data_IF_697273552553
#
_entry.id   IF_697273552553
#
_cell.length_a   1.000
_cell.length_b   1.000
_cell.length_c   1.000
_cell.angle_alpha   90.00
_cell.angle_beta   90.00
_cell.angle_gamma   90.00
#
_symmetry.space_group_name_H-M   'P 1'
#
loop_
_entity.id
_entity.type
_entity.pdbx_description
1 polymer ?
#
# COMPACT_ATOMS: atom_id res chain seq x y z
N UNK A 1 6.21 -2.76 11.80
CA UNK A 1 6.11 -3.76 12.92
C UNK A 1 4.84 -3.38 13.66
N UNK A 2 3.54 -4.26 12.99
CA UNK A 2 2.77 -4.25 13.71
C UNK A 2 3.14 -6.11 14.96
N UNK A 3 2.08 -5.53 16.19
CA UNK A 3 2.27 -6.43 17.11
C UNK A 3 0.64 -6.96 17.34
N UNK A 4 0.24 -8.47 16.87
CA UNK A 4 -1.07 -8.91 17.27
C UNK A 4 -0.89 -9.55 18.48
N UNK A 5 -1.58 -9.14 19.77
CA UNK A 5 -1.64 -9.63 21.02
C UNK A 5 -2.71 -10.89 20.30
N UNK A 6 -2.89 -12.01 19.91
CA UNK A 6 -4.11 -12.92 20.14
C UNK A 6 -4.74 -13.39 21.40
N UNK A 7 -5.76 -13.44 21.50
CA UNK A 7 -6.66 -13.82 22.20
C UNK A 7 -6.06 -15.82 22.19
N UNK A 8 -6.35 -16.50 23.16
CA UNK A 8 -6.66 -17.75 23.18
C UNK A 8 -7.57 -18.53 22.20
N UNK A 9 -7.37 -19.36 21.30
CA UNK A 9 -7.90 -20.27 20.47
C UNK A 9 -9.32 -20.61 21.01
N UNK A 10 -10.63 -20.27 20.65
CA UNK A 10 -11.86 -20.40 20.57
C UNK A 10 -11.90 -21.64 20.81
N UNK A 11 -12.56 -22.63 21.71
CA UNK A 11 -12.64 -24.01 21.94
C UNK A 11 -11.89 -24.72 22.94
N UNK A 12 -10.70 -24.20 23.94
CA UNK A 12 -10.05 -24.92 25.07
C UNK A 12 -10.78 -23.87 26.13
N UNK A 13 -11.60 -24.69 26.97
CA UNK A 13 -12.17 -24.20 28.02
C UNK A 13 -10.76 -24.42 28.83
N UNK A 14 -10.37 -22.95 29.10
CA UNK A 14 -9.35 -22.72 29.96
C UNK A 14 -10.14 -21.94 31.51
N UNK A 15 -10.26 -22.91 32.68
CA UNK A 15 -11.10 -22.89 33.58
C UNK A 15 -10.13 -21.45 34.19
N UNK A 16 -10.79 -20.24 34.55
CA UNK A 16 -10.41 -19.01 34.90
C UNK A 16 -10.19 -19.60 36.31
N UNK A 17 -8.93 -20.42 36.65
CA UNK A 17 -8.76 -20.91 37.68
C UNK A 17 -7.40 -20.42 38.17
N UNK A 18 -7.74 -19.16 39.20
CA UNK A 18 -6.86 -18.43 40.11
C UNK A 18 -6.17 -19.95 41.11
N UNK A 19 -4.81 -20.37 40.12
CA UNK A 19 -4.20 -21.12 40.72
C UNK A 19 -2.92 -20.04 40.92
N UNK A 20 -2.67 -19.92 42.20
CA UNK A 20 -1.74 -19.41 43.02
C UNK A 20 -1.01 -20.74 43.17
N UNK A 21 -0.47 -21.82 42.23
CA UNK A 21 0.55 -23.02 42.78
C UNK A 21 0.97 -23.78 41.35
N UNK A 22 1.88 -23.59 40.80
CA UNK A 22 2.46 -24.50 40.02
C UNK A 22 4.16 -23.73 39.32
N UNK A 23 5.41 -23.90 40.65
CA UNK A 23 6.50 -24.00 40.25
C UNK A 23 6.92 -24.50 38.92
N UNK A 24 6.95 -23.72 37.81
CA UNK A 24 7.74 -24.01 36.38
C UNK A 24 7.82 -22.36 36.24
N UNK A 25 8.84 -21.76 36.42
CA UNK A 25 9.30 -20.55 36.14
C UNK A 25 9.41 -20.04 34.66
N UNK A 26 8.53 -20.22 34.04
CA UNK A 26 8.34 -19.85 32.50
C UNK A 26 7.32 -18.95 32.50
N UNK A 27 7.72 -17.42 32.14
CA UNK A 27 6.82 -16.26 32.14
C UNK A 27 5.54 -16.26 31.49
N UNK A 28 4.94 -15.68 31.47
CA UNK A 28 3.57 -15.52 30.15
C UNK A 28 4.45 -15.38 28.78
N UNK A 29 4.03 -16.14 27.58
CA UNK A 29 4.50 -15.76 26.20
C UNK A 29 3.51 -14.78 25.86
N UNK A 30 4.20 -13.77 24.79
CA UNK A 30 3.60 -13.12 23.72
C UNK A 30 4.05 -13.92 22.75
N UNK A 31 3.62 -13.09 21.95
CA UNK A 31 4.01 -13.84 20.04
C UNK A 31 3.99 -12.30 19.26
N UNK A 32 5.45 -12.13 18.78
CA UNK A 32 5.69 -11.06 17.83
C UNK A 32 5.65 -11.65 16.28
N UNK A 33 4.08 -11.35 15.94
CA UNK A 33 3.76 -12.02 14.84
C UNK A 33 3.65 -10.12 13.68
N UNK A 34 4.57 -10.06 13.10
CA UNK A 34 4.78 -9.06 11.84
C UNK A 34 4.24 -9.63 10.16
N UNK A 35 3.73 -11.02 10.62
CA UNK A 35 2.89 -11.58 9.64
C UNK A 35 3.88 -11.62 8.46
N UNK A 36 4.89 -11.55 8.71
CA UNK A 36 6.17 -11.83 7.68
C UNK A 36 7.63 -12.32 7.67
N UNK A 37 7.71 -12.63 8.81
CA UNK A 37 8.94 -13.43 9.59
C UNK A 37 8.65 -14.56 10.92
N UNK A 38 9.42 -15.89 10.73
CA UNK A 38 9.10 -16.76 11.49
C UNK A 38 8.33 -15.35 13.18
N UNK A 39 7.41 -16.41 13.63
CA UNK A 39 6.81 -15.94 14.98
C UNK A 39 7.75 -16.15 16.17
N UNK A 40 7.81 -14.49 16.26
CA UNK A 40 8.73 -15.12 17.49
C UNK A 40 8.18 -15.40 18.68
N UNK A 41 8.60 -16.00 19.60
CA UNK A 41 7.80 -16.03 21.18
C UNK A 41 8.84 -15.55 22.37
N UNK A 42 8.03 -14.95 22.74
CA UNK A 42 9.13 -14.36 23.84
C UNK A 42 8.36 -15.21 25.18
N UNK A 43 8.95 -15.23 26.18
CA UNK A 43 8.43 -15.77 27.33
C UNK A 43 8.62 -14.53 28.50
N UNK A 44 7.98 -13.63 29.26
CA UNK A 44 8.07 -12.64 30.17
C UNK A 44 7.41 -12.51 31.23
N UNK A 45 7.78 -12.45 32.95
CA UNK A 45 6.93 -12.35 33.46
C UNK A 45 6.38 -10.98 33.36
N UNK A 46 6.75 -10.11 32.71
CA UNK A 46 5.96 -8.61 32.83
C UNK A 46 5.17 -8.51 31.63
N UNK A 47 4.76 -9.52 30.76
CA UNK A 47 4.06 -9.73 29.55
C UNK A 47 3.08 -8.46 29.23
N UNK A 48 2.47 -8.60 30.22
CA UNK A 48 1.77 -7.43 30.44
C UNK A 48 1.80 -6.11 30.41
N UNK A 49 3.12 -5.81 31.08
CA UNK A 49 3.56 -4.39 31.37
C UNK A 49 4.03 -3.79 30.07
N UNK A 50 4.94 -5.18 29.59
CA UNK A 50 5.33 -4.73 27.82
C UNK A 50 4.21 -4.51 26.71
N UNK A 51 3.55 -5.32 26.87
CA UNK A 51 2.45 -5.46 26.15
C UNK A 51 1.77 -3.93 25.91
N UNK A 52 1.17 -3.07 27.42
CA UNK A 52 0.75 -1.92 27.77
C UNK A 52 1.76 -0.70 27.45
N UNK A 53 2.80 -0.99 27.65
CA UNK A 53 3.74 0.20 27.11
C UNK A 53 3.75 0.51 26.10
N UNK A 54 4.13 -1.02 24.65
CA UNK A 54 4.29 -0.79 23.74
C UNK A 54 2.60 -0.28 22.57
N UNK A 55 1.74 -0.74 23.80
CA UNK A 55 0.72 -0.05 23.34
C UNK A 55 0.15 1.40 23.25
N UNK A 56 0.18 1.94 24.23
CA UNK A 56 0.56 3.34 24.80
C UNK A 56 1.77 4.05 23.83
N UNK A 57 2.77 3.48 23.53
CA UNK A 57 3.79 3.76 23.03
C UNK A 57 3.46 3.91 21.19
N UNK A 58 2.68 3.33 20.42
CA UNK A 58 1.64 3.09 19.90
C UNK A 58 1.20 4.26 19.57
N UNK A 59 0.36 3.87 20.66
CA UNK A 59 -1.19 5.09 20.71
C UNK A 59 -0.05 6.45 20.36
N UNK A 60 0.42 6.62 21.26
CA UNK A 60 1.76 7.94 21.52
C UNK A 60 1.98 8.44 19.80
N UNK A 61 2.31 7.71 19.31
CA UNK A 61 2.98 7.70 18.47
C UNK A 61 2.21 7.79 16.82
N UNK A 62 0.71 7.43 16.94
CA UNK A 62 0.22 7.63 15.91
C UNK A 62 -1.10 8.59 16.03
N UNK A 63 -0.76 9.54 17.36
CA UNK A 63 -1.63 10.67 17.13
C UNK A 63 -2.80 10.59 18.57
N UNK A 64 -2.76 9.50 19.31
CA UNK A 64 -3.25 9.11 20.12
C UNK A 64 -4.77 8.67 20.15
N UNK A 65 -5.04 7.85 18.67
CA UNK A 65 -6.47 7.53 18.58
C UNK A 65 -6.26 6.31 17.24
N UNK A 66 -7.16 5.72 17.16
CA UNK A 66 -7.52 4.69 16.34
C UNK A 66 -8.23 4.84 14.76
N UNK A 67 -8.73 6.32 14.82
CA UNK A 67 -9.53 6.77 14.02
C UNK A 67 -8.51 7.05 12.20
N UNK A 68 -9.16 7.39 11.31
CA UNK A 68 -7.90 7.89 9.96
C UNK A 68 -8.43 9.33 10.31
N UNK A 69 -9.17 10.27 10.96
CA UNK A 69 -9.36 11.46 10.91
C UNK A 69 -7.98 11.79 11.99
N UNK A 70 -8.15 11.31 12.82
CA UNK A 70 -7.32 11.91 13.98
C UNK A 70 -5.71 11.36 13.23
N UNK A 71 -5.73 10.60 12.68
CA UNK A 71 -4.07 10.09 12.40
C UNK A 71 -3.83 11.10 11.19
N UNK A 72 -4.74 11.38 10.09
CA UNK A 72 -4.69 12.17 8.98
C UNK A 72 -4.26 13.38 9.62
N UNK A 73 -4.99 14.11 10.57
CA UNK A 73 -4.92 15.71 11.63
C UNK A 73 -3.78 15.66 11.97
N UNK A 74 -3.58 14.42 12.73
CA UNK A 74 -1.84 14.40 13.34
C UNK A 74 -0.74 14.43 12.11
N UNK A 75 -0.72 13.57 11.18
CA UNK A 75 0.21 12.89 9.60
C UNK A 75 -0.04 14.97 9.69
N UNK A 76 -0.85 15.96 9.19
CA UNK A 76 -0.95 17.26 8.28
C UNK A 76 -0.29 18.13 9.64
N UNK A 77 -0.46 18.18 11.25
CA UNK A 77 0.38 19.01 11.63
C UNK A 77 1.68 18.60 11.77
N UNK A 78 2.06 17.45 11.55
CA UNK A 78 3.43 16.96 11.89
C UNK A 78 4.39 17.57 10.71
N UNK A 79 3.56 17.27 9.03
CA UNK A 79 4.11 18.06 8.08
C UNK A 79 4.09 19.25 8.26
N UNK A 80 3.53 20.16 8.22
CA UNK A 80 2.98 21.59 8.42
C UNK A 80 4.40 22.14 9.52
N UNK A 81 4.54 21.26 10.55
CA UNK A 81 5.67 21.38 11.84
C UNK A 81 7.16 21.25 11.30
N UNK A 82 7.29 20.24 10.56
CA UNK A 82 8.61 19.61 10.15
C UNK A 82 9.07 20.57 8.82
N UNK A 83 8.14 21.44 7.87
CA UNK A 83 8.45 22.72 7.17
C UNK A 83 8.29 24.16 7.59
N UNK A 84 8.27 24.36 8.81
CA UNK A 84 7.95 25.51 9.49
C UNK A 84 8.96 26.28 8.89
N UNK A 85 9.88 26.02 8.66
CA UNK A 85 11.01 27.39 8.28
C UNK A 85 10.81 27.42 6.66
N UNK A 86 10.07 26.86 5.94
CA UNK A 86 9.97 27.09 4.58
C UNK A 86 8.81 27.52 4.32
N UNK A 87 8.62 29.25 3.57
CA UNK A 87 7.70 30.29 3.13
C UNK A 87 6.85 29.04 1.56
N UNK A 88 6.07 29.67 1.47
CA UNK A 88 4.91 28.93 0.87
C UNK A 88 4.89 30.10 -0.04
N UNK A 89 5.80 30.84 -0.78
CA UNK A 89 6.40 31.65 -1.76
C UNK A 89 5.82 31.15 -3.51
N UNK A 90 5.32 31.89 -4.20
CA UNK A 90 5.26 31.39 -5.23
C UNK A 90 6.19 31.15 -6.36
N UNK A 91 6.08 30.23 -6.94
CA UNK A 91 7.63 29.90 -7.66
C UNK A 91 6.51 29.44 -9.13
N UNK A 92 7.33 29.55 -9.86
CA UNK A 92 6.99 29.56 -11.43
C UNK A 92 7.14 28.36 -11.61
N UNK A 93 6.71 27.55 -12.74
CA UNK A 93 6.08 26.25 -13.04
C UNK A 93 5.93 26.19 -14.50
N UNK A 94 6.79 26.57 -15.25
CA UNK A 94 6.25 26.91 -16.91
C UNK A 94 6.71 25.18 -17.55
N UNK A 95 5.10 24.81 -18.39
CA UNK A 95 5.26 22.92 -18.31
C UNK A 95 4.47 23.40 -19.80
N UNK A 96 4.79 22.39 -21.12
CA UNK A 96 3.66 22.11 -21.99
C UNK A 96 2.50 21.37 -22.27
N UNK A 97 1.84 21.10 -22.66
CA UNK A 97 0.87 20.21 -22.30
C UNK A 97 0.91 18.68 -22.94
N UNK A 98 1.08 19.14 -24.18
CA UNK A 98 2.29 17.67 -24.87
C UNK A 98 2.97 17.19 -24.59
N UNK A 99 3.81 17.50 -23.55
CA UNK A 99 5.42 16.97 -23.18
C UNK A 99 5.07 17.34 -21.57
N UNK A 100 4.15 16.72 -20.94
CA UNK A 100 3.55 17.54 -19.35
C UNK A 100 5.21 16.68 -18.60
N UNK A 101 5.28 15.52 -18.76
CA UNK A 101 6.44 14.91 -17.99
C UNK A 101 7.82 14.98 -18.07
N UNK A 102 8.17 15.54 -19.45
CA UNK A 102 9.27 16.10 -19.78
C UNK A 102 9.43 17.63 -19.30
N UNK A 103 8.59 18.24 -19.77
CA UNK A 103 9.01 19.75 -19.82
C UNK A 103 8.65 20.14 -18.26
N UNK A 104 7.99 19.39 -16.94
CA UNK A 104 7.42 19.20 -15.41
C UNK A 104 9.13 19.02 -14.99
N UNK A 105 9.52 18.09 -15.50
CA UNK A 105 10.92 17.65 -14.95
C UNK A 105 11.73 18.29 -15.03
N UNK A 106 12.14 19.37 -16.44
CA UNK A 106 13.03 19.88 -16.69
C UNK A 106 12.79 21.54 -15.56
N UNK A 107 11.60 21.96 -15.66
CA UNK A 107 11.06 23.10 -14.95
C UNK A 107 11.47 22.81 -12.90
N UNK A 108 11.57 21.65 -12.97
CA UNK A 108 11.83 21.32 -11.15
C UNK A 108 13.01 20.74 -11.25
N UNK A 109 13.99 20.54 -12.28
CA UNK A 109 15.56 19.76 -12.65
C UNK A 109 16.41 20.34 -11.08
N UNK A 110 15.96 21.98 -11.04
CA UNK A 110 17.03 22.44 -9.64
C UNK A 110 16.32 22.91 -8.60
N UNK A 111 15.10 22.65 -8.22
CA UNK A 111 14.18 22.49 -7.08
C UNK A 111 15.51 22.17 -5.78
N UNK A 112 15.38 22.79 -5.43
CA UNK A 112 15.60 22.43 -3.31
C UNK A 112 14.49 22.09 -2.60
N UNK A 113 14.40 21.83 -1.70
CA UNK A 113 13.21 21.40 -0.74
C UNK A 113 12.42 22.40 -0.39
N UNK A 114 12.91 23.85 -0.17
CA UNK A 114 12.25 24.54 -0.02
C UNK A 114 11.51 25.00 -1.54
N UNK A 115 12.12 25.09 -2.88
CA UNK A 115 11.01 25.35 -3.94
C UNK A 115 10.28 24.35 -4.27
N UNK A 116 10.44 22.96 -3.29
CA UNK A 116 9.41 21.73 -3.66
C UNK A 116 8.06 22.54 -2.75
N UNK A 117 8.45 23.05 -1.65
CA UNK A 117 7.67 23.95 -0.67
C UNK A 117 7.02 25.07 -0.96
N UNK A 118 7.35 25.40 -2.18
CA UNK A 118 6.86 26.78 -2.68
C UNK A 118 5.44 26.44 -2.94
N UNK A 119 4.53 27.53 -3.13
CA UNK A 119 3.29 27.37 -4.09
C UNK A 119 3.71 27.65 -5.53
N UNK A 120 2.94 26.37 -6.19
CA UNK A 120 3.28 26.50 -7.73
C UNK A 120 2.08 27.26 -8.61
N UNK A 121 3.03 28.17 -9.20
CA UNK A 121 2.41 29.02 -10.08
C UNK A 121 2.56 28.42 -11.83
N UNK A 122 1.57 27.67 -11.92
CA UNK A 122 1.76 26.92 -13.54
C UNK A 122 1.28 27.53 -14.51
N UNK A 123 2.13 27.73 -15.17
CA UNK A 123 2.03 28.19 -16.83
C UNK A 123 1.91 27.39 -18.05
N UNK A 124 0.44 27.09 -18.45
CA UNK A 124 0.94 26.36 -19.75
C UNK A 124 1.45 27.06 -21.22
N UNK A 125 2.40 27.25 -21.93
CA UNK A 125 3.18 27.59 -22.90
C UNK A 125 1.79 27.84 -24.19
N UNK A 126 1.65 29.21 -24.71
CA UNK A 126 1.20 29.36 -25.50
C UNK A 126 -0.01 29.16 -25.19
N UNK A 127 -0.77 28.78 -23.85
CA UNK A 127 -2.60 28.68 -23.45
C UNK A 127 -2.32 29.96 -22.37
N UNK A 128 -3.75 30.78 -22.48
CA UNK A 128 -4.28 31.42 -21.62
C UNK A 128 -4.65 30.78 -20.39
N UNK A 129 -4.04 31.57 -19.30
CA UNK A 129 -4.74 31.10 -17.61
C UNK A 129 -5.44 32.33 -17.19
N UNK A 130 -6.36 31.72 -16.55
CA UNK A 130 -7.60 32.26 -15.77
C UNK A 130 -7.55 32.46 -14.69
N UNK A 131 -6.97 31.69 -13.91
CA UNK A 131 -6.95 31.36 -12.51
C UNK A 131 -5.53 30.37 -12.08
N UNK A 132 -4.77 30.79 -11.49
CA UNK A 132 -3.84 29.70 -11.14
C UNK A 132 -3.92 28.47 -10.14
N UNK A 133 -4.79 28.69 -9.31
CA UNK A 133 -5.60 27.80 -8.48
C UNK A 133 -6.41 26.73 -9.75
N UNK A 134 -7.32 26.91 -10.39
CA UNK A 134 -7.58 25.61 -11.74
C UNK A 134 -5.95 25.47 -12.17
N UNK A 135 -4.99 26.24 -12.59
CA UNK A 135 -4.26 25.78 -13.26
C UNK A 135 -2.80 24.95 -13.18
N UNK A 136 -2.72 24.94 -11.12
CA UNK A 136 -2.26 23.80 -10.82
C UNK A 136 -2.88 22.47 -10.51
N UNK A 137 -4.37 22.67 -10.45
CA UNK A 137 -5.25 21.63 -10.09
C UNK A 137 -5.11 20.68 -10.89
N UNK A 138 -5.19 21.25 -12.76
CA UNK A 138 -5.14 20.20 -13.81
C UNK A 138 -3.11 20.26 -13.97
N UNK A 139 -2.39 20.85 -13.46
CA UNK A 139 -1.16 20.15 -13.89
C UNK A 139 -1.40 18.88 -12.85
N UNK A 140 -1.32 18.84 -11.42
CA UNK A 140 -1.26 17.68 -10.80
C UNK A 140 -2.56 16.86 -11.19
N UNK A 141 -3.10 16.62 -12.07
CA UNK A 141 -4.86 15.55 -12.46
C UNK A 141 -3.26 14.98 -14.10
N UNK A 142 -2.53 15.99 -14.67
CA UNK A 142 -2.20 15.47 -16.23
C UNK A 142 -0.79 15.14 -15.50
N UNK A 143 0.05 15.39 -14.74
CA UNK A 143 1.06 14.60 -14.08
C UNK A 143 1.35 13.18 -13.70
N UNK A 144 0.11 13.26 -12.59
CA UNK A 144 -0.19 11.85 -12.05
C UNK A 144 -1.23 10.95 -13.32
N UNK A 145 -1.57 11.17 -14.03
CA UNK A 145 -1.83 10.60 -15.22
C UNK A 145 -0.78 9.86 -16.04
N UNK A 146 0.25 11.32 -16.43
CA UNK A 146 1.36 10.65 -16.97
C UNK A 146 2.83 10.18 -16.30
N UNK A 147 2.56 9.66 -14.86
CA UNK A 147 2.97 8.96 -14.48
C UNK A 147 2.69 7.60 -13.73
N UNK A 148 1.63 7.34 -13.69
CA UNK A 148 0.85 6.22 -12.81
C UNK A 148 0.24 5.42 -13.95
N UNK A 149 -0.77 6.14 -15.41
CA UNK A 149 -1.06 5.49 -16.00
C UNK A 149 -0.28 4.53 -16.77
N UNK A 150 -0.62 3.02 -16.64
CA UNK A 150 -0.22 1.90 -17.27
C UNK A 150 0.11 2.16 -18.66
N UNK A 151 -0.36 2.91 -19.35
CA UNK A 151 -0.56 3.10 -20.85
C UNK A 151 1.25 3.75 -21.09
N UNK A 152 1.70 4.66 -19.97
CA UNK A 152 2.92 5.79 -20.06
C UNK A 152 4.03 4.41 -19.55
N UNK A 153 3.96 3.45 -19.36
CA UNK A 153 4.92 2.11 -19.11
C UNK A 153 5.67 2.61 -18.08
N UNK A 154 5.67 3.64 -17.16
CA UNK A 154 6.45 3.85 -15.59
C UNK A 154 5.95 3.10 -14.61
N UNK A 155 4.52 2.73 -14.64
CA UNK A 155 3.86 2.10 -14.05
C UNK A 155 3.32 1.14 -15.09
N UNK A 156 2.66 -0.61 -14.52
CA UNK A 156 1.94 -0.96 -15.27
C UNK A 156 1.08 -1.83 -14.36
N UNK A 157 0.02 -3.03 -15.54
CA UNK A 157 -1.24 -3.65 -14.29
C UNK A 157 -0.32 -4.98 -14.27
N UNK A 158 -0.63 -5.72 -13.23
CA UNK A 158 -0.94 -7.32 -13.28
C UNK A 158 -1.50 -7.83 -14.41
N UNK A 159 -2.65 -7.22 -14.47
CA UNK A 159 -3.97 -7.61 -15.49
C UNK A 159 -4.84 -6.45 -16.42
N UNK A 160 -5.07 -6.80 -17.60
CA UNK A 160 -5.32 -6.06 -18.12
C UNK A 160 -7.05 -5.76 -18.21
N UNK A 161 -7.61 -5.37 -17.14
CA UNK A 161 -8.86 -4.82 -16.21
C UNK A 161 -8.88 -3.41 -16.50
N UNK A 162 -9.95 -2.27 -16.66
CA UNK A 162 -10.25 -1.16 -17.03
C UNK A 162 -9.89 -0.80 -14.73
N UNK A 163 -10.07 -1.60 -14.04
CA UNK A 163 -10.10 -0.98 -12.62
C UNK A 163 -8.41 -1.78 -12.23
N UNK A 164 -8.38 -2.23 -12.75
CA UNK A 164 -6.42 -3.03 -12.51
C UNK A 164 -5.70 -1.87 -11.79
N UNK A 165 -5.34 -2.45 -10.49
CA UNK A 165 -4.12 -1.69 -9.81
C UNK A 165 -2.74 -1.82 -10.35
N UNK A 166 -2.36 -0.33 -9.98
CA UNK A 166 -0.98 0.08 -10.43
C UNK A 166 -0.01 -0.41 -9.68
N UNK A 167 1.49 -0.71 -10.64
CA UNK A 167 2.58 -0.90 -9.94
C UNK A 167 3.63 -1.14 -10.81
N UNK A 168 4.81 -0.46 -9.57
CA UNK A 168 6.30 0.36 -10.91
C UNK A 168 6.31 -0.97 -11.91
N UNK A 169 6.51 -0.42 -12.80
CA UNK A 169 7.13 -1.62 -14.20
C UNK A 169 8.66 -2.16 -13.84
N UNK A 170 8.68 -3.32 -13.66
CA UNK A 170 10.09 -3.66 -13.92
C UNK A 170 10.36 -4.11 -15.00
N UNK A 171 9.72 -3.73 -16.29
CA UNK A 171 9.76 -4.12 -17.81
C UNK A 171 9.42 -2.80 -18.51
N UNK A 172 10.07 -1.96 -17.84
CA UNK A 172 9.48 -0.33 -18.51
C UNK A 172 10.25 -0.29 -19.84
N UNK A 173 10.20 0.78 -20.46
CA UNK A 173 11.14 1.20 -21.41
C UNK A 173 11.85 1.88 -21.18
N UNK A 174 13.30 1.59 -21.76
CA UNK A 174 14.76 1.99 -21.42
C UNK A 174 14.44 3.58 -21.40
N UNK A 175 14.02 4.29 -22.19
CA UNK A 175 14.23 5.78 -21.89
C UNK A 175 13.85 6.00 -20.18
N UNK A 176 12.32 5.42 -20.11
CA UNK A 176 11.82 5.69 -18.55
C UNK A 176 12.87 4.85 -17.77
N UNK A 177 13.65 6.09 -17.00
CA UNK A 177 14.96 5.52 -15.67
C UNK A 177 14.62 5.99 -14.48
N UNK A 178 15.11 5.65 -13.75
CA UNK A 178 14.70 5.87 -11.88
C UNK A 178 14.37 7.12 -11.78
N UNK A 179 15.40 8.04 -11.95
CA UNK A 179 14.76 9.46 -11.67
C UNK A 179 13.66 9.64 -12.46
N UNK A 180 12.74 9.14 -13.21
CA UNK A 180 11.24 8.81 -13.42
C UNK A 180 10.55 9.01 -12.37
N UNK A 181 10.79 7.74 -11.27
CA UNK A 181 10.39 7.30 -9.98
C UNK A 181 10.06 8.03 -8.92
N UNK A 182 12.19 8.90 -9.15
CA UNK A 182 12.23 9.55 -7.88
C UNK A 182 10.92 11.05 -8.06
N UNK A 183 11.16 11.27 -8.95
CA UNK A 183 10.18 12.03 -9.68
C UNK A 183 8.61 12.51 -9.58
N UNK A 184 8.50 11.15 -9.23
CA UNK A 184 6.93 10.45 -9.19
C UNK A 184 6.32 10.51 -7.80
N UNK A 185 7.87 9.84 -7.08
CA UNK A 185 7.83 10.30 -5.20
C UNK A 185 7.88 11.71 -5.12
N UNK A 186 8.47 12.79 -5.67
CA UNK A 186 8.62 14.01 -5.59
C UNK A 186 7.09 14.55 -5.28
N UNK A 187 6.23 14.15 -6.63
CA UNK A 187 5.11 14.42 -6.74
C UNK A 187 4.25 14.08 -5.67
N UNK A 188 4.15 12.53 -5.81
CA UNK A 188 3.24 12.42 -4.42
C UNK A 188 3.67 12.79 -3.02
N UNK A 189 4.64 13.43 -2.86
CA UNK A 189 5.26 14.45 -1.44
C UNK A 189 4.23 15.37 -1.49
N UNK A 190 4.58 16.27 -2.18
CA UNK A 190 3.76 17.38 -3.05
C UNK A 190 2.49 17.92 -2.73
N UNK A 191 1.91 16.31 -3.51
CA UNK A 191 0.59 16.16 -3.31
C UNK A 191 0.35 16.10 -1.24
N UNK A 192 0.95 15.43 -0.76
CA UNK A 192 0.68 15.54 0.83
C UNK A 192 0.99 16.65 1.43
N UNK A 193 2.39 16.83 1.10
CA UNK A 193 2.46 18.49 1.50
C UNK A 193 1.45 19.62 1.61
N UNK A 194 0.92 19.90 0.01
CA UNK A 194 -0.29 20.58 -0.34
C UNK A 194 -1.60 20.59 0.06
N UNK A 195 -1.65 19.01 0.23
CA UNK A 195 -2.91 18.85 1.49
C UNK A 195 -2.83 18.90 2.63
N UNK A 196 -1.50 19.38 3.18
CA UNK A 196 -1.52 19.26 4.88
C UNK A 196 -1.85 20.92 5.20
N UNK A 197 -1.61 22.05 4.22
CA UNK A 197 -1.67 23.40 4.42
C UNK A 197 -2.94 23.61 3.98
N UNK A 198 -3.97 22.97 3.72
CA UNK A 198 -5.10 22.72 4.23
C UNK A 198 -6.65 22.39 3.00
N UNK A 199 -7.36 22.72 3.41
CA UNK A 199 -8.70 22.26 1.97
C UNK A 199 -8.69 22.85 0.93
N UNK A 200 -8.40 24.20 0.64
CA UNK A 200 -8.00 25.02 0.28
C UNK A 200 -7.00 24.64 -1.09
N UNK A 201 -5.73 23.65 -1.02
CA UNK A 201 -4.68 23.19 -1.55
C UNK A 201 -4.99 22.27 -1.59
N UNK A 202 -5.52 21.50 -1.19
CA UNK A 202 -5.91 20.00 -1.64
C UNK A 202 -5.81 19.39 -2.30
N UNK A 203 -4.40 18.37 -2.98
CA UNK A 203 -4.15 18.12 -4.27
C UNK A 203 -4.17 16.63 -3.89
N UNK A 204 -5.03 16.15 -4.59
CA UNK A 204 -5.03 14.33 -4.88
C UNK A 204 -4.18 13.69 -5.76
N UNK A 205 -3.62 12.57 -5.35
CA UNK A 205 -3.16 11.86 -6.40
C UNK A 205 -3.86 10.92 -7.24
N UNK A 206 -4.00 11.63 -8.81
CA UNK A 206 -4.62 10.22 -9.51
C UNK A 206 -4.43 9.19 -10.24
N UNK A 207 -4.25 8.06 -8.79
CA UNK A 207 -3.64 6.84 -8.98
C UNK A 207 -4.60 5.69 -8.40
N UNK A 208 -4.45 4.29 -8.42
CA UNK A 208 -4.79 3.07 -8.12
C UNK A 208 -4.14 2.28 -7.77
N UNK A 209 -3.12 2.95 -6.93
CA UNK A 209 -1.87 2.06 -6.60
C UNK A 209 -2.09 0.41 -5.82
N UNK A 210 -1.27 -0.39 -6.17
CA UNK A 210 -1.22 -1.78 -5.69
C UNK A 210 -1.14 -1.93 -4.33
N UNK A 211 -1.93 -2.65 -3.52
CA UNK A 211 -1.64 -2.60 -1.97
C UNK A 211 -0.18 -2.98 -1.12
N UNK A 212 0.76 -4.06 -2.28
CA UNK A 212 2.20 -4.51 -2.19
C UNK A 212 2.80 -3.19 -2.09
N UNK A 213 2.32 -2.22 -3.10
CA UNK A 213 2.79 -1.16 -3.47
C UNK A 213 3.09 -0.31 -1.95
N UNK A 214 1.59 0.20 -1.75
CA UNK A 214 1.56 0.97 -0.27
C UNK A 214 2.03 0.26 0.63
N UNK A 215 2.07 -0.87 0.80
CA UNK A 215 2.84 -1.40 1.98
C UNK A 215 4.15 -0.90 2.11
N UNK A 216 4.63 -1.17 1.12
CA UNK A 216 6.22 -1.03 0.86
C UNK A 216 6.61 0.44 1.10
N UNK A 217 5.39 1.38 0.40
CA UNK A 217 6.15 2.75 1.09
C UNK A 217 5.77 3.34 2.70
N UNK A 218 4.90 2.69 3.56
CA UNK A 218 5.46 2.33 4.82
C UNK A 218 6.24 1.31 5.32
N UNK A 219 6.70 0.66 4.95
CA UNK A 219 8.06 -0.18 5.70
C UNK A 219 7.47 -1.51 5.87
N UNK A 220 6.16 -1.42 5.32
CA UNK A 220 5.57 -3.16 5.78
C UNK A 220 6.27 -4.04 4.54
N UNK A 221 6.70 -5.49 4.99
CA UNK A 221 7.03 -6.41 4.04
C UNK A 221 5.76 -6.93 3.60
N UNK A 222 5.59 -7.55 2.03
CA UNK A 222 5.03 -8.11 1.17
C UNK A 222 4.80 -9.60 1.59
N UNK A 223 3.94 -10.04 1.45
CA UNK A 223 3.07 -11.17 1.48
C UNK A 223 1.83 -12.07 0.70
N UNK A 224 1.94 -13.37 0.14
CA UNK A 224 1.14 -13.76 -0.95
C UNK A 224 -0.52 -13.44 -0.91
N UNK A 225 -1.13 -12.91 0.35
CA UNK A 225 -2.09 -12.22 0.14
C UNK A 225 -2.26 -10.79 -0.40
N UNK A 226 -1.14 -10.63 -0.83
CA UNK A 226 -1.72 -9.28 -1.44
C UNK A 226 -2.05 -9.58 -2.84
N UNK A 227 -1.57 -10.36 -3.77
CA UNK A 227 -2.32 -11.09 -4.70
C UNK A 227 -3.49 -10.82 -4.91
N UNK A 228 -4.58 -11.52 -4.07
CA UNK A 228 -5.75 -11.41 -4.52
C UNK A 228 -6.09 -9.83 -4.45
N UNK A 229 -5.77 -9.03 -4.05
CA UNK A 229 -6.34 -7.61 -4.73
C UNK A 229 -5.38 -6.91 -5.83
N UNK A 230 -3.50 -7.18 -5.74
CA UNK A 230 -2.90 -7.04 -7.01
C UNK A 230 -3.07 -7.72 -8.05
N UNK A 231 -3.23 -9.07 -8.36
CA UNK A 231 -2.90 -10.29 -8.73
C UNK A 231 -4.45 -11.05 -9.32
N UNK A 232 -5.17 -10.90 -8.91
CA UNK A 232 -6.37 -11.83 -8.56
C UNK A 232 -6.38 -13.37 -9.15
N UNK A 233 -6.10 -13.09 -10.50
CA UNK A 233 -6.32 -14.10 -11.55
C UNK A 233 -5.02 -14.62 -11.01
N UNK A 234 -3.55 -14.76 -10.69
CA UNK A 234 -3.16 -15.23 -10.23
C UNK A 234 -3.04 -16.08 -8.89
N UNK A 235 -3.38 -15.44 -8.05
CA UNK A 235 -3.93 -15.99 -6.70
C UNK A 235 -5.18 -17.05 -6.92
N UNK A 236 -6.28 -16.82 -7.53
CA UNK A 236 -6.90 -17.93 -7.80
C UNK A 236 -6.38 -19.12 -8.22
N UNK A 237 -5.61 -19.00 -9.53
CA UNK A 237 -5.29 -19.79 -10.22
C UNK A 237 -4.18 -20.64 -10.16
N UNK A 238 -3.33 -20.06 -8.88
CA UNK A 238 -1.97 -20.57 -8.79
C UNK A 238 -1.89 -20.67 -7.25
N UNK A 239 -1.80 -19.36 -6.42
CA UNK A 239 -1.88 -19.69 -5.06
C UNK A 239 -2.97 -20.38 -4.44
N UNK A 240 -4.03 -20.03 -4.36
CA UNK A 240 -4.93 -21.28 -4.04
C UNK A 240 -5.13 -22.62 -4.11
N UNK A 241 -4.35 -22.63 -5.55
CA UNK A 241 -4.58 -24.21 -5.77
C UNK A 241 -3.15 -24.85 -5.01
N UNK A 242 -2.61 -24.09 -4.58
CA UNK A 242 -1.18 -24.31 -3.63
C UNK A 242 -1.75 -24.66 -2.75
N UNK A 243 -2.55 -23.26 -1.88
CA UNK A 243 -2.90 -23.05 -0.52
C UNK A 243 -3.66 -24.67 -0.28
N UNK A 244 -4.62 -24.98 -1.05
CA UNK A 244 -5.36 -26.09 -1.23
C UNK A 244 -4.95 -27.48 -1.63
N UNK A 245 -4.00 -27.52 -1.79
CA UNK A 245 -3.17 -29.07 -2.34
C UNK A 245 -2.17 -29.35 -1.19
N UNK A 246 -2.67 -30.66 -0.73
CA UNK A 246 -1.85 -31.31 0.28
C UNK A 246 -0.27 -31.92 -0.92
N UNK A 247 1.07 -31.14 -0.41
CA UNK A 247 2.24 -31.42 -1.05
C UNK A 247 3.15 -32.46 -0.97
N UNK A 248 2.62 -33.12 0.05
CA UNK A 248 3.25 -34.41 0.77
C UNK A 248 3.33 -35.87 0.56
N UNK A 249 2.11 -35.93 -0.96
CA UNK A 249 2.02 -36.77 -1.29
C UNK A 249 2.13 -36.87 -2.90
N UNK A 250 2.40 -38.43 -3.09
CA UNK A 250 3.92 -38.51 -3.94
C UNK A 250 3.04 -38.37 -5.57
N UNK A 251 1.63 -38.45 -5.44
CA UNK A 251 1.17 -38.11 -7.21
C UNK A 251 0.79 -36.28 -7.21
N UNK A 252 1.36 -35.30 -6.45
CA UNK A 252 0.90 -34.60 -6.71
C UNK A 252 2.15 -32.94 -7.13
N UNK A 253 2.18 -32.04 -7.77
CA UNK A 253 2.84 -31.24 -7.86
C UNK A 253 4.22 -31.29 -7.32
N UNK A 254 5.45 -30.97 -7.55
CA UNK A 254 6.70 -30.89 -7.39
C UNK A 254 7.03 -29.28 -7.41
N UNK A 255 6.76 -28.95 -6.69
CA UNK A 255 7.24 -27.52 -6.56
C UNK A 255 8.58 -27.15 -5.79
N UNK A 256 9.43 -26.50 -6.21
CA UNK A 256 10.73 -26.59 -5.21
C UNK A 256 11.28 -24.76 -4.71
N UNK A 257 11.75 -24.27 -4.29
CA UNK A 257 11.52 -22.51 -4.16
C UNK A 257 12.68 -21.71 -5.33
N UNK A 258 11.81 -22.00 -6.07
CA UNK A 258 12.61 -21.18 -7.55
C UNK A 258 11.35 -21.02 -8.23
N UNK A 259 11.29 -19.47 -9.00
CA UNK A 259 10.56 -19.26 -9.90
C UNK A 259 11.19 -19.19 -11.38
N UNK A 260 10.59 -19.92 -11.82
CA UNK A 260 10.68 -20.29 -13.49
C UNK A 260 9.60 -19.01 -14.35
N UNK A 261 10.95 -18.39 -15.26
CA UNK A 261 10.36 -16.80 -15.94
C UNK A 261 10.86 -17.54 -17.21
N UNK A 262 9.23 -17.49 -18.34
CA UNK A 262 8.79 -17.55 -19.57
C UNK A 262 8.69 -16.71 -20.14
N UNK A 263 9.36 -16.48 -21.75
CA UNK A 263 9.03 -15.00 -22.43
C UNK A 263 7.35 -15.83 -23.44
N UNK A 264 7.13 -15.13 -24.09
CA UNK A 264 5.65 -15.00 -24.84
C UNK A 264 5.38 -16.12 -25.70
N UNK A 265 6.80 -17.07 -26.19
CA UNK A 265 6.62 -18.18 -27.18
C UNK A 265 6.40 -19.20 -26.14
N UNK A 266 6.64 -19.30 -24.66
CA UNK A 266 6.58 -20.69 -23.64
C UNK A 266 7.91 -20.85 -23.21
N UNK A 267 9.08 -20.07 -23.89
CA UNK A 267 10.17 -20.69 -23.45
C UNK A 267 10.89 -20.57 -22.21
N UNK A 268 11.96 -20.99 -21.41
CA UNK A 268 12.10 -20.66 -19.82
C UNK A 268 13.20 -19.59 -20.43
N UNK A 269 13.15 -18.71 -19.71
CA UNK A 269 14.16 -17.40 -20.19
C UNK A 269 15.28 -17.57 -18.88
N UNK A 270 14.28 -17.69 -17.44
CA UNK A 270 15.33 -17.61 -16.68
C UNK A 270 14.64 -18.30 -15.20
N UNK A 271 15.66 -18.99 -14.30
CA UNK A 271 15.16 -19.55 -13.10
C UNK A 271 15.79 -18.71 -12.03
N UNK A 272 14.76 -18.12 -10.99
CA UNK A 272 15.16 -17.40 -9.59
C UNK A 272 15.35 -18.27 -8.64
N UNK A 273 16.01 -18.41 -7.67
CA UNK A 273 16.11 -19.43 -6.32
C UNK A 273 15.32 -17.99 -5.56
N UNK A 274 14.28 -18.21 -4.76
CA UNK A 274 13.59 -17.54 -4.47
C UNK A 274 14.34 -17.65 -2.84
N UNK A 275 14.77 -18.84 -2.36
CA UNK A 275 15.84 -19.02 -1.58
C UNK A 275 17.20 -19.65 -1.34
N UNK A 276 18.31 -19.04 -0.51
CA UNK A 276 19.26 -19.91 -0.94
C UNK A 276 19.10 -21.32 -1.21
N UNK A 277 19.60 -22.18 -2.01
CA UNK A 277 19.57 -23.31 -2.62
C UNK A 277 17.99 -23.81 -2.63
N UNK A 278 17.47 -22.53 -3.38
CA UNK A 278 15.86 -22.82 -3.68
C UNK A 278 15.99 -24.46 -4.42
N UNK A 279 16.70 -23.85 -5.49
CA UNK A 279 16.21 -25.32 -6.36
C UNK A 279 16.35 -26.64 -6.28
N UNK A 280 17.27 -26.72 -5.19
CA UNK A 280 16.87 -28.27 -4.44
C UNK A 280 16.35 -28.38 -2.99
N UNK A 281 15.37 -27.00 -2.81
CA UNK A 281 14.50 -27.28 -1.33
C UNK A 281 12.83 -27.52 -2.13
N UNK A 282 12.51 -28.99 -1.80
CA UNK A 282 11.12 -28.69 -2.26
C UNK A 282 10.29 -28.42 -1.36
N UNK A 283 9.06 -28.11 -1.99
CA UNK A 283 7.99 -27.58 -1.01
C UNK A 283 6.91 -28.34 -0.48
N UNK A 284 7.00 -28.58 0.83
CA UNK A 284 5.79 -29.30 1.19
C UNK A 284 4.81 -29.03 2.13
N UNK A 285 3.80 -29.35 2.38
CA UNK A 285 2.87 -28.25 3.68
C UNK A 285 3.32 -27.63 4.55
N UNK A 286 4.16 -27.97 5.37
CA UNK A 286 4.89 -27.10 6.36
C UNK A 286 5.52 -26.10 5.88
N UNK A 287 5.80 -25.42 4.85
CA UNK A 287 6.99 -24.69 3.99
C UNK A 287 6.31 -24.23 3.08
N UNK A 288 4.86 -24.72 2.42
CA UNK A 288 3.76 -24.04 1.67
C UNK A 288 3.95 -22.33 1.32
N UNK A 289 3.55 -22.28 2.92
CA UNK A 289 3.14 -20.42 2.92
C UNK A 289 4.66 -19.58 3.08
N UNK A 290 6.11 -20.34 3.30
CA UNK A 290 6.97 -19.57 2.79
C UNK A 290 7.12 -19.11 1.80
N UNK A 291 7.19 -20.64 1.22
CA UNK A 291 7.13 -20.56 -0.43
C UNK A 291 6.37 -19.38 -1.42
N UNK A 292 5.39 -19.57 -0.83
CA UNK A 292 4.40 -17.93 -1.37
C UNK A 292 4.63 -17.01 -1.01
N UNK A 293 5.54 -16.66 0.55
CA UNK A 293 5.76 -15.34 0.73
C UNK A 293 6.94 -15.12 0.13
N UNK A 294 7.95 -16.11 -0.11
CA UNK A 294 9.13 -15.88 -0.89
C UNK A 294 8.59 -15.60 -2.44
N UNK A 295 7.66 -15.94 -2.87
CA UNK A 295 7.53 -16.11 -4.26
C UNK A 295 6.65 -14.37 -4.21
N UNK A 296 5.96 -13.91 -3.43
CA UNK A 296 5.29 -12.42 -3.39
C UNK A 296 6.87 -11.30 -2.93
N UNK A 297 7.80 -11.72 -2.22
CA UNK A 297 8.40 -10.73 -1.94
C UNK A 297 9.61 -10.76 -3.25
N UNK A 298 9.72 -11.76 -4.30
CA UNK A 298 10.31 -11.53 -5.50
C UNK A 298 9.60 -10.83 -6.54
N UNK A 299 7.84 -11.40 -6.53
CA UNK A 299 7.69 -10.46 -7.69
C UNK A 299 6.33 -9.05 -7.54
N UNK A 300 6.64 -8.79 -5.83
CA UNK A 300 6.06 -7.52 -6.00
C UNK A 300 7.20 -6.33 -5.27
N UNK A 301 8.65 -6.67 -4.69
CA UNK A 301 9.41 -6.17 -4.12
C UNK A 301 10.88 -6.41 -4.76
N UNK A 302 11.44 -7.43 -5.24
CA UNK A 302 12.76 -7.62 -5.51
C UNK A 302 13.10 -7.26 -6.81
N UNK A 303 12.02 -7.46 -7.83
CA UNK A 303 11.92 -7.03 -9.22
C UNK A 303 11.73 -5.24 -9.44
N UNK A 304 11.68 -5.06 -7.98
CA UNK A 304 11.35 -3.49 -8.67
C UNK A 304 12.06 -2.69 -7.50
N UNK A 305 12.49 -3.38 -7.09
CA UNK A 305 13.24 -2.42 -5.66
C UNK A 305 13.93 -1.26 -6.16
N UNK A 306 14.54 -1.55 -7.00
CA UNK A 306 15.37 0.26 -7.23
C UNK A 306 14.67 1.30 -7.52
N UNK A 307 13.66 0.86 -8.28
CA UNK A 307 12.22 1.51 -8.48
C UNK A 307 11.70 1.98 -7.51
N UNK A 308 11.04 1.32 -6.18
CA UNK A 308 10.33 1.78 -5.34
C UNK A 308 11.63 2.55 -4.20
N UNK A 309 12.75 2.33 -4.16
CA UNK A 309 13.73 3.04 -3.48
C UNK A 309 13.64 4.26 -4.17
N UNK A 310 13.96 4.75 -5.71
CA UNK A 310 14.18 5.70 -6.28
C UNK A 310 12.50 6.55 -6.02
N UNK A 311 11.93 6.01 -5.65
CA UNK A 311 9.98 6.45 -5.38
C UNK A 311 10.40 6.71 -4.20
N UNK A 312 10.47 6.14 -2.58
CA UNK A 312 10.86 6.70 -1.63
C UNK A 312 11.98 7.60 -1.50
N UNK A 313 12.98 7.94 -2.16
CA UNK A 313 13.45 8.86 -2.37
C UNK A 313 13.26 10.46 -2.63
N UNK A 314 12.24 10.35 -3.42
CA UNK A 314 11.70 11.58 -3.89
C UNK A 314 10.62 11.68 -3.07
N UNK A 315 9.84 10.87 -2.57
CA UNK A 315 8.86 11.26 -1.50
C UNK A 315 9.43 11.70 -0.24
N UNK A 316 10.57 11.02 0.76
CA UNK A 316 11.12 10.93 1.21
C UNK A 316 12.19 12.73 1.54
N UNK A 317 11.90 12.83 0.57
CA UNK A 317 12.54 14.85 0.23
C UNK A 317 11.57 15.49 0.56
N UNK A 318 10.39 15.20 0.61
CA UNK A 318 9.60 16.30 1.72
C UNK A 318 8.92 15.41 2.26
N UNK A 319 7.78 14.82 2.72
CA UNK A 319 7.22 13.70 3.64
C UNK A 319 8.15 13.19 4.26
N UNK A 320 8.68 13.23 5.95
CA UNK A 320 9.37 12.57 6.49
C UNK A 320 8.92 10.64 6.88
N UNK A 321 9.82 9.96 6.51
CA UNK A 321 9.95 8.62 6.66
C UNK A 321 8.89 7.80 7.58
N UNK A 322 8.81 8.54 8.79
CA UNK A 322 8.22 7.95 10.08
C UNK A 322 6.92 8.25 9.99
N UNK A 323 6.25 9.59 9.19
CA UNK A 323 5.10 10.26 9.43
C UNK A 323 3.65 9.20 8.93
N UNK A 324 4.57 8.52 7.54
CA UNK A 324 3.51 7.57 6.75
C UNK A 324 3.47 6.30 7.39
N UNK A 325 4.32 5.70 8.42
CA UNK A 325 4.29 4.58 8.87
C UNK A 325 2.81 4.34 10.12
N UNK A 326 2.14 5.60 10.40
CA UNK A 326 0.94 5.41 11.28
C UNK A 326 -0.54 4.79 10.68
N UNK A 327 -0.02 4.75 9.41
CA UNK A 327 -1.38 4.25 8.27
C UNK A 327 -1.22 2.80 8.08
N UNK A 328 -2.21 2.37 7.53
CA UNK A 328 -2.24 0.68 6.89
C UNK A 328 -2.27 1.12 5.46
N UNK A 329 -2.25 0.46 4.56
CA UNK A 329 -2.15 0.40 3.39
C UNK A 329 -3.50 1.15 2.86
N UNK A 330 -4.48 0.74 3.26
CA UNK A 330 -5.92 1.45 2.72
C UNK A 330 -6.17 2.67 3.78
N UNK A 331 -5.85 3.47 4.71
CA UNK A 331 -5.64 4.34 5.19
C UNK A 331 -4.81 5.11 4.38
N UNK A 332 -3.45 4.62 3.43
CA UNK A 332 -2.73 5.36 2.76
C UNK A 332 -3.28 5.75 1.58
N UNK A 333 -3.77 4.65 0.60
CA UNK A 333 -4.82 5.32 -0.71
C UNK A 333 -5.97 6.31 0.14
N UNK A 334 -6.31 6.16 1.17
CA UNK A 334 -7.67 7.16 1.27
C UNK A 334 -7.02 8.86 1.65
N UNK A 335 -5.30 8.97 2.21
CA UNK A 335 -4.91 10.13 2.39
C UNK A 335 -4.29 10.37 1.00
N UNK A 336 -3.90 9.52 0.24
CA UNK A 336 -3.06 9.91 -1.13
C UNK A 336 -4.51 10.49 -2.08
N UNK A 337 -5.33 10.04 -2.42
CA UNK A 337 -6.06 9.79 -3.08
C UNK A 337 -7.62 10.59 -2.95
N UNK A 338 -7.81 10.28 -1.29
CA UNK A 338 -9.11 10.92 -1.22
C UNK A 338 -10.57 9.74 -0.94
N UNK A 339 -11.01 10.00 -0.69
CA UNK A 339 -12.13 9.62 -0.42
C UNK A 339 -13.04 9.55 -1.47
N UNK A 340 -13.47 8.54 -2.60
CA UNK A 340 -14.29 8.60 -3.60
C UNK A 340 -15.80 9.31 -3.07
N UNK A 341 -16.82 9.72 -4.17
CA UNK A 341 -18.39 10.08 -4.03
C UNK A 341 -18.87 8.60 -4.24
N UNK A 342 -19.10 8.49 -3.96
CA UNK A 342 -20.13 6.73 -3.66
C UNK A 342 -21.55 7.48 -4.07
N UNK A 343 -22.22 6.64 -4.74
CA UNK A 343 -23.91 7.17 -5.00
C UNK A 343 -24.68 5.43 -4.78
N UNK A 344 -24.78 5.41 -3.32
CA UNK A 344 -25.88 3.86 -3.11
C UNK A 344 -26.34 3.34 -3.88
N UNK A 345 -27.42 4.64 -4.70
CA UNK A 345 -28.62 4.35 -5.30
C UNK A 345 -27.67 3.98 -7.11
N UNK A 346 -26.53 3.99 -7.56
CA UNK A 346 -25.87 3.50 -8.49
C UNK A 346 -25.27 1.95 -8.41
N UNK A 347 -24.87 2.30 -6.94
CA UNK A 347 -24.51 0.80 -6.30
C UNK A 347 -25.95 -0.27 -5.86
N UNK A 348 -26.96 -0.06 -5.50
CA UNK A 348 -28.05 -0.58 -6.03
C UNK A 348 -28.70 -1.06 -7.50
N UNK A 349 -28.61 -0.06 -8.13
CA UNK A 349 -28.91 -0.06 -9.64
C UNK A 349 -27.59 -1.08 -10.72
N UNK A 350 -26.60 -1.54 -9.75
CA UNK A 350 -25.56 -2.05 -11.00
C UNK A 350 -25.31 -3.04 -10.18
N UNK A 351 -25.53 -3.90 -8.71
CA UNK A 351 -25.72 -4.76 -8.05
C UNK A 351 -26.00 -6.27 -8.67
N UNK A 352 -25.97 -7.71 -8.46
CA UNK A 352 -26.10 -8.69 -8.80
C UNK A 352 -26.42 -9.68 -7.99
N UNK A 353 -27.08 -9.96 -7.48
CA UNK A 353 -28.03 -10.96 -6.15
C UNK A 353 -28.33 -12.28 -6.68
N UNK A 354 -27.34 -12.89 -5.78
CA UNK A 354 -27.05 -14.55 -6.05
C UNK A 354 -27.69 -15.85 -4.88
N UNK A 355 -29.43 -15.34 -4.79
CA UNK A 355 -29.76 -15.58 -3.53
C UNK A 355 -31.42 -15.19 -3.89
N UNK A 356 -32.00 -15.98 -3.02
CA UNK A 356 -33.87 -15.74 -3.17
C UNK A 356 -34.45 -16.61 -2.10
N UNK A 357 -33.74 -16.74 -1.04
CA UNK A 357 -34.78 -17.38 -0.08
C UNK A 357 -35.42 -16.03 1.07
N UNK A 358 -36.64 -15.88 1.81
CA UNK A 358 -37.00 -15.02 2.34
C UNK A 358 -36.08 -14.61 3.58
N UNK A 359 -35.07 -15.84 4.17
CA UNK A 359 -33.55 -15.17 5.11
C UNK A 359 -33.19 -13.94 4.62
N UNK A 360 -32.53 -14.90 3.48
CA UNK A 360 -31.27 -14.01 2.23
C UNK A 360 -31.86 -12.85 2.21
N UNK A 361 -33.39 -12.48 1.67
CA UNK A 361 -33.85 -11.23 1.36
C UNK A 361 -33.90 -10.17 2.40
N UNK A 362 -34.40 -11.12 3.69
CA UNK A 362 -34.10 -9.89 4.94
C UNK A 362 -32.85 -9.55 5.27
N UNK A 363 -31.63 -10.13 5.03
CA UNK A 363 -30.72 -9.83 5.12
C UNK A 363 -29.47 -9.39 4.22
N UNK A 364 -30.40 -9.27 3.15
CA UNK A 364 -30.00 -8.00 1.97
C UNK A 364 -30.90 -6.64 2.40
N UNK A 365 -31.83 -6.75 3.14
CA UNK A 365 -32.64 -5.80 3.19
C UNK A 365 -31.64 -4.85 4.31
N UNK A 366 -31.29 -5.36 5.61
CA UNK A 366 -30.31 -5.43 6.79
C UNK A 366 -29.03 -4.67 5.92
N UNK A 367 -28.34 -5.27 5.10
CA UNK A 367 -27.02 -4.90 4.21
C UNK A 367 -27.61 -3.55 3.49
N UNK A 368 -28.73 -3.45 2.97
CA UNK A 368 -28.91 -2.04 2.07
C UNK A 368 -28.91 -0.77 3.18
N UNK A 369 -29.49 -1.12 4.24
CA UNK A 369 -30.14 -0.45 5.51
C UNK A 369 -28.62 0.22 6.21
N UNK A 370 -27.72 -0.78 6.70
CA UNK A 370 -26.01 -1.02 7.14
C UNK A 370 -25.50 0.49 6.09
N UNK A 371 -25.34 -0.06 5.10
CA UNK A 371 -24.78 0.71 4.04
C UNK A 371 -25.05 2.11 3.39
N UNK A 372 -26.60 2.10 4.04
CA UNK A 372 -27.52 3.16 4.20
C UNK A 372 -26.97 4.50 4.91
N UNK A 373 -26.18 3.86 6.04
CA UNK A 373 -25.58 4.62 7.16
C UNK A 373 -24.22 5.20 7.45
N UNK A 374 -23.55 4.44 6.64
CA UNK A 374 -22.11 4.28 6.54
C UNK A 374 -21.43 6.01 6.04
N UNK A 375 -20.52 6.64 7.17
CA UNK A 375 -19.97 7.19 6.46
C UNK A 375 -19.18 7.24 5.02
N UNK A 376 -18.66 8.36 4.65
CA UNK A 376 -17.79 8.31 3.01
C UNK A 376 -16.77 7.36 3.33
N UNK A 377 -16.10 8.01 4.74
CA UNK A 377 -14.74 7.16 4.88
C UNK A 377 -14.98 5.34 5.12
N UNK A 378 -16.04 4.81 5.95
CA UNK A 378 -16.33 3.56 6.08
C UNK A 378 -16.67 3.02 4.64
N UNK A 379 -17.38 4.01 3.98
CA UNK A 379 -17.75 3.70 2.46
C UNK A 379 -16.27 3.76 1.43
N UNK A 380 -15.37 4.10 1.36
CA UNK A 380 -14.44 4.09 1.34
C UNK A 380 -13.48 3.14 1.86
N UNK A 381 -13.51 2.61 2.32
CA UNK A 381 -12.96 1.43 3.19
C UNK A 381 -13.61 0.12 2.74
#
# INVERSE_FOLDING_TARGET
>A
TKFQFLPPPAGTNVPVSNNNNNGNGHGAIFIIDDGCQPKIELASKERNVIAATFTHFLLKNIGGSETFKDKQDFFYHEVRKFHSNYYHEKIAVKVTREKILESSMKATKHFSVSDWCGNFEVTFQGEQGIDWGGLRREWFELICSALFDPRGGLFCTFHDKRQALVHPNPSRPAHLKLKHFEFAGKVVGKCLYESALGGTYRQLVRARFSRSFLAQLIGLRVHYKYFEQDDPDLYLSKIKYILDTDLDTSDNLELYFVEEIYDTSGQLVKTVELIPNGAKTRVTNATKNQYLDALAQQRLCNNVREEIDSFLKGLNGIIPDNLLSIFDENELELLLCGTGEYSIADFRANHIVNGGSPEFRRVLGWFWAAVGNFSQTEMAR
#
